data_IF_539421736548
#
_entry.id   IF_539421736548
#
_cell.length_a   1.000
_cell.length_b   1.000
_cell.length_c   1.000
_cell.angle_alpha   90.00
_cell.angle_beta   90.00
_cell.angle_gamma   90.00
#
_symmetry.space_group_name_H-M   'P 1'
#
loop_
_entity.id
_entity.type
_entity.pdbx_description
1 polymer ?
#
# COMPACT_ATOMS: atom_id res chain seq x y z
N UNK A 1 11.68 -0.71 5.51
CA UNK A 1 10.94 -1.16 6.34
C UNK A 1 10.11 -0.62 6.81
N UNK A 2 8.97 -0.53 7.23
CA UNK A 2 8.50 0.60 8.29
C UNK A 2 8.52 0.62 9.43
N UNK A 3 9.10 1.52 10.88
CA UNK A 3 9.49 1.58 11.82
C UNK A 3 8.23 0.90 13.00
N UNK A 4 7.24 1.34 12.64
CA UNK A 4 6.01 1.02 13.34
C UNK A 4 5.40 -0.14 13.30
N UNK A 5 5.80 -1.28 14.52
CA UNK A 5 5.05 -2.97 14.11
C UNK A 5 3.46 -2.84 13.83
N UNK A 6 2.96 -1.86 14.48
CA UNK A 6 1.33 -2.11 14.10
C UNK A 6 1.29 -1.78 12.50
N UNK A 7 2.45 -0.80 11.40
CA UNK A 7 1.82 -0.67 10.38
C UNK A 7 2.52 -1.78 9.08
N UNK A 8 3.16 -2.27 10.27
CA UNK A 8 4.43 -3.58 9.45
C UNK A 8 3.21 -4.86 9.13
N UNK A 9 2.49 -5.01 10.22
CA UNK A 9 1.83 -6.16 10.47
C UNK A 9 0.49 -5.75 9.53
N UNK A 10 -0.30 -4.72 9.60
CA UNK A 10 -1.43 -4.65 8.71
C UNK A 10 -0.58 -4.38 6.78
N UNK A 11 0.51 -3.98 6.91
CA UNK A 11 0.57 -4.12 5.21
C UNK A 11 1.14 -5.59 5.14
N UNK A 12 1.63 -6.93 5.60
CA UNK A 12 1.69 -8.14 5.75
C UNK A 12 0.51 -8.07 5.73
N UNK A 13 -0.57 -7.87 6.48
CA UNK A 13 -1.50 -9.13 6.51
C UNK A 13 -2.68 -8.25 5.21
N UNK A 14 -2.60 -7.29 4.70
CA UNK A 14 -2.82 -6.54 3.58
C UNK A 14 -2.43 -7.32 2.22
N UNK A 15 -1.00 -7.36 1.65
CA UNK A 15 -0.19 -8.30 1.15
C UNK A 15 -0.75 -9.72 1.15
N UNK A 16 -0.59 -10.28 2.06
CA UNK A 16 -0.81 -12.03 2.27
C UNK A 16 -2.82 -12.42 1.98
N UNK A 17 -3.56 -11.14 1.95
CA UNK A 17 -5.07 -11.47 1.91
C UNK A 17 -5.15 -11.21 0.36
N UNK A 18 -4.21 -10.18 -0.69
CA UNK A 18 -4.58 -9.60 -1.48
C UNK A 18 -3.56 -11.62 -2.52
N UNK A 19 -2.60 -12.10 -2.20
CA UNK A 19 -1.77 -12.86 -3.12
C UNK A 19 -2.82 -13.87 -2.85
N UNK A 20 -3.51 -14.57 -1.52
CA UNK A 20 -4.41 -15.16 -1.51
C UNK A 20 -5.93 -15.51 -2.56
N UNK A 21 -6.48 -13.93 -2.68
CA UNK A 21 -7.20 -13.70 -3.59
C UNK A 21 -6.52 -13.91 -5.35
N UNK A 22 -5.71 -13.78 -5.22
CA UNK A 22 -5.41 -13.65 -6.81
C UNK A 22 -4.93 -15.62 -7.51
N UNK A 23 -4.17 -15.71 -6.22
CA UNK A 23 -4.12 -17.02 -6.34
C UNK A 23 -5.79 -18.19 -7.21
N UNK A 24 -6.63 -17.57 -5.52
CA UNK A 24 -8.10 -18.24 -6.12
C UNK A 24 -8.42 -18.17 -7.76
N UNK A 25 -8.19 -17.54 -8.48
CA UNK A 25 -8.19 -17.23 -9.89
C UNK A 25 -7.54 -17.54 -11.12
N UNK A 26 -6.25 -17.61 -10.50
CA UNK A 26 -4.64 -17.78 -11.58
C UNK A 26 -4.36 -18.65 -11.09
N UNK A 27 -3.92 -19.80 -12.05
CA UNK A 27 -2.57 -20.53 -11.74
C UNK A 27 -1.36 -20.25 -12.01
N UNK A 28 -0.58 -20.01 -11.46
CA UNK A 28 0.91 -19.20 -12.01
C UNK A 28 1.91 -20.15 -11.19
N UNK A 29 2.61 -20.83 -11.69
CA UNK A 29 4.24 -21.53 -10.34
C UNK A 29 4.63 -21.11 -9.75
N UNK A 30 4.94 -19.64 -10.23
CA UNK A 30 5.59 -18.61 -9.33
C UNK A 30 4.67 -17.80 -8.07
N UNK A 31 3.87 -17.32 -7.97
CA UNK A 31 2.74 -17.31 -7.51
C UNK A 31 2.76 -18.30 -6.46
N UNK A 32 2.33 -19.25 -6.93
CA UNK A 32 2.58 -20.06 -5.46
C UNK A 32 3.76 -20.74 -4.91
N UNK A 33 4.87 -20.67 -5.42
CA UNK A 33 6.12 -20.48 -5.14
C UNK A 33 6.31 -19.49 -3.80
N UNK A 34 6.11 -18.29 -4.18
CA UNK A 34 6.06 -17.08 -3.45
C UNK A 34 5.17 -17.27 -2.13
N UNK A 35 4.23 -17.72 -2.68
CA UNK A 35 2.99 -18.02 -1.30
C UNK A 35 3.48 -19.02 -0.40
N UNK A 36 4.19 -19.85 -0.60
CA UNK A 36 4.64 -20.46 -0.28
C UNK A 36 5.87 -20.24 1.06
N UNK A 37 6.78 -19.25 0.43
CA UNK A 37 7.84 -18.58 0.73
C UNK A 37 7.35 -17.93 1.92
N UNK A 38 6.31 -17.24 1.74
CA UNK A 38 5.65 -16.30 2.76
C UNK A 38 4.85 -17.24 3.74
N UNK A 39 3.82 -18.40 3.82
CA UNK A 39 3.79 -19.00 4.32
C UNK A 39 4.81 -19.92 5.74
N UNK A 40 6.24 -20.24 5.24
CA UNK A 40 7.32 -20.32 5.93
C UNK A 40 8.09 -19.00 6.50
N UNK A 41 7.02 -17.77 6.64
CA UNK A 41 8.02 -16.81 7.30
C UNK A 41 9.17 -16.57 6.87
N UNK A 42 9.75 -17.21 5.08
CA UNK A 42 11.01 -16.85 4.75
C UNK A 42 11.07 -15.17 4.12
N UNK A 43 9.87 -14.81 3.97
CA UNK A 43 9.66 -13.63 3.08
C UNK A 43 8.80 -12.61 3.70
N UNK A 44 8.99 -11.32 3.99
CA UNK A 44 7.69 -10.74 4.35
C UNK A 44 6.33 -10.43 3.57
N UNK A 45 5.23 -10.74 2.93
CA UNK A 45 4.14 -10.40 1.97
C UNK A 45 3.74 -9.07 2.02
N UNK A 46 4.73 -7.99 1.86
CA UNK A 46 4.33 -6.92 1.92
C UNK A 46 3.70 -6.08 1.01
N UNK A 47 2.47 -5.65 1.31
CA UNK A 47 1.28 -5.07 0.08
C UNK A 47 1.83 -4.50 -1.35
N UNK A 48 3.05 -3.44 -1.34
CA UNK A 48 3.43 -3.06 -2.53
C UNK A 48 4.17 -4.38 -2.68
N UNK A 49 5.05 -5.19 -2.40
CA UNK A 49 5.81 -5.79 -3.66
C UNK A 49 4.54 -7.09 -3.98
N UNK A 50 3.61 -8.12 -2.95
CA UNK A 50 2.46 -8.44 -3.61
C UNK A 50 1.88 -7.90 -4.35
N UNK A 51 1.61 -6.59 -4.55
CA UNK A 51 0.52 -6.04 -5.85
C UNK A 51 1.25 -6.02 -6.91
N UNK A 52 3.02 -5.54 -6.83
CA UNK A 52 3.64 -5.72 -8.17
C UNK A 52 4.23 -6.83 -8.54
N UNK A 53 4.08 -8.01 -7.24
CA UNK A 53 4.11 -9.26 -8.08
C UNK A 53 2.83 -9.90 -8.89
N UNK A 54 1.85 -9.59 -8.43
CA UNK A 54 0.60 -10.03 -9.01
C UNK A 54 -0.07 -9.25 -10.15
N UNK A 55 0.33 -8.08 -9.90
CA UNK A 55 0.25 -7.35 -11.37
C UNK A 55 0.76 -7.69 -12.27
N UNK A 56 2.17 -8.01 -12.21
CA UNK A 56 3.21 -8.95 -12.98
C UNK A 56 2.58 -9.99 -13.50
N UNK A 57 2.03 -10.41 -12.98
CA UNK A 57 1.11 -11.90 -13.54
C UNK A 57 0.23 -12.04 -13.92
N UNK A 58 -0.76 -10.87 -13.73
CA UNK A 58 -1.89 -10.33 -14.28
C UNK A 58 -1.43 -10.04 -15.72
N UNK A 59 -0.43 -9.41 -15.95
CA UNK A 59 -0.33 -8.52 -17.38
C UNK A 59 -0.51 -7.47 -17.31
N UNK A 60 -0.69 -6.42 -16.20
CA UNK A 60 -0.72 -4.98 -15.83
C UNK A 60 0.64 -4.61 -16.08
N UNK A 61 0.71 -3.34 -16.39
CA UNK A 61 2.04 -2.66 -16.86
C UNK A 61 2.16 -1.94 -15.38
N UNK A 62 3.44 -2.05 -15.52
CA UNK A 62 4.29 -1.25 -14.30
C UNK A 62 3.64 -0.30 -13.99
N UNK A 63 3.53 0.73 -14.44
CA UNK A 63 2.81 1.98 -14.39
C UNK A 63 1.55 2.51 -14.23
N UNK A 64 0.49 1.32 -14.56
CA UNK A 64 -0.48 1.17 -13.82
C UNK A 64 -0.64 0.70 -12.48
N UNK A 65 0.09 -0.35 -12.37
CA UNK A 65 0.77 -0.84 -10.95
C UNK A 65 0.88 0.02 -10.08
N UNK A 66 1.79 0.84 -10.44
CA UNK A 66 1.87 2.05 -9.42
C UNK A 66 1.11 3.06 -9.22
N UNK A 67 0.49 3.32 -10.55
CA UNK A 67 -1.11 4.32 -10.33
C UNK A 67 -1.89 3.43 -9.12
N UNK A 68 -2.27 1.80 -9.58
CA UNK A 68 -3.36 1.74 -8.85
C UNK A 68 -2.76 1.92 -7.13
N UNK A 69 -1.58 1.24 -6.94
CA UNK A 69 -0.85 1.11 -5.27
C UNK A 69 -1.16 3.32 -4.88
N UNK A 70 -1.16 3.68 -5.60
CA UNK A 70 -0.67 5.03 -5.02
C UNK A 70 -1.94 5.83 -5.12
N UNK A 71 -2.87 5.55 -6.36
CA UNK A 71 -4.04 6.06 -5.83
C UNK A 71 -4.54 5.15 -4.95
N UNK A 72 -4.77 4.06 -4.34
CA UNK A 72 -5.65 3.40 -3.62
C UNK A 72 -4.94 3.85 -2.17
N UNK A 73 -3.90 4.24 -1.65
CA UNK A 73 -2.88 4.89 -0.98
C UNK A 73 -4.23 6.11 -0.42
N UNK A 74 -3.71 6.71 -1.37
CA UNK A 74 -4.86 8.29 -1.55
C UNK A 74 -6.23 8.03 -0.74
N UNK A 75 -7.15 7.07 -1.69
CA UNK A 75 -8.64 6.88 -1.44
C UNK A 75 -8.24 6.21 -0.39
N UNK A 76 -7.67 5.70 0.51
CA UNK A 76 -7.92 4.86 2.34
C UNK A 76 -7.58 5.90 2.92
N UNK A 77 -6.11 6.89 2.42
CA UNK A 77 -6.27 7.97 3.49
C UNK A 77 -7.48 9.14 3.72
N UNK A 78 -7.84 9.65 2.55
CA UNK A 78 -9.25 10.51 2.43
C UNK A 78 -10.55 9.54 2.73
N UNK A 79 -11.12 8.35 2.67
CA UNK A 79 -11.52 7.53 3.58
C UNK A 79 -11.37 7.42 5.14
N UNK A 80 -10.53 7.58 5.58
CA UNK A 80 -9.90 7.44 7.16
C UNK A 80 -10.65 8.54 7.41
N UNK A 81 -10.44 10.57 6.69
CA UNK A 81 -10.57 11.50 6.92
C UNK A 81 -11.76 11.82 7.21
N UNK A 82 -12.77 10.98 6.36
CA UNK A 82 -14.18 11.42 5.82
C UNK A 82 -14.72 10.33 7.27
N UNK A 83 -14.19 9.53 7.89
CA UNK A 83 -14.94 8.55 8.69
C UNK A 83 -14.36 9.18 9.99
N UNK A 84 -13.68 9.89 9.96
CA UNK A 84 -13.23 10.82 11.07
C UNK A 84 -13.38 11.95 11.28
N UNK A 85 -14.52 12.21 10.39
CA UNK A 85 -15.75 13.87 10.15
C UNK A 85 -14.72 15.06 9.72
N UNK A 86 -13.74 14.40 9.30
CA UNK A 86 -13.00 15.92 8.98
C UNK A 86 -13.13 16.14 7.55
N UNK A 87 -13.81 15.75 6.85
CA UNK A 87 -14.13 16.07 5.99
C UNK A 87 -15.77 15.68 4.88
N UNK A 88 -16.52 16.28 4.48
CA UNK A 88 -17.80 15.26 4.07
C UNK A 88 -17.44 15.07 2.54
N UNK A 89 -18.52 13.90 2.03
CA UNK A 89 -18.37 13.18 1.14
C UNK A 89 -17.89 13.74 -0.31
N UNK A 90 -18.81 15.13 -0.30
CA UNK A 90 -18.09 16.00 -1.42
C UNK A 90 -16.49 16.67 -1.31
N UNK A 91 -16.38 17.10 -0.33
CA UNK A 91 -15.10 17.57 0.07
C UNK A 91 -13.68 16.20 -0.15
N UNK A 92 -14.59 15.26 0.05
CA UNK A 92 -13.71 14.08 -0.19
C UNK A 92 -12.92 13.41 -1.75
N UNK A 93 -14.63 13.52 -2.74
CA UNK A 93 -14.43 13.76 -4.08
C UNK A 93 -13.59 15.13 -4.47
N UNK A 94 -13.69 16.14 -4.14
CA UNK A 94 -12.49 16.96 -4.90
C UNK A 94 -11.33 17.08 -4.34
N UNK A 95 -11.20 17.02 -3.30
CA UNK A 95 -9.80 16.11 -3.11
C UNK A 95 -8.57 15.15 -4.11
N UNK A 96 -10.13 13.97 -4.42
CA UNK A 96 -9.26 13.35 -4.83
C UNK A 96 -9.10 13.58 -6.32
N UNK A 97 -10.06 14.10 -6.98
CA UNK A 97 -9.91 14.75 -8.22
C UNK A 97 -8.77 16.05 -8.23
N UNK A 98 -8.35 16.84 -7.59
CA UNK A 98 -7.14 17.66 -7.24
C UNK A 98 -5.81 16.96 -7.10
N UNK A 99 -6.06 15.59 -7.01
CA UNK A 99 -5.01 14.77 -6.34
C UNK A 99 -4.53 14.34 -7.52
N UNK A 100 -5.19 14.01 -8.55
CA UNK A 100 -5.16 13.10 -9.62
C UNK A 100 -3.52 13.51 -10.41
N UNK A 101 -3.42 14.86 -11.01
CA UNK A 101 -2.28 15.30 -11.46
C UNK A 101 -1.08 15.00 -10.52
N UNK A 102 -1.00 15.05 -9.40
CA UNK A 102 0.10 15.06 -8.50
C UNK A 102 0.51 13.77 -8.41
N UNK A 103 -0.43 12.64 -8.39
CA UNK A 103 -0.51 10.68 -8.59
C UNK A 103 0.29 10.84 -9.99
N UNK A 104 -0.10 11.08 -10.86
CA UNK A 104 0.77 10.72 -12.25
C UNK A 104 2.09 11.20 -12.80
N UNK A 105 1.90 12.76 -12.38
CA UNK A 105 3.37 13.42 -12.54
C UNK A 105 4.61 12.85 -11.46
N UNK A 106 4.38 12.32 -10.11
CA UNK A 106 4.56 11.14 -8.94
C UNK A 106 5.47 9.83 -9.70
N UNK A 107 3.99 9.68 -10.19
CA UNK A 107 4.59 8.07 -10.92
C UNK A 107 5.97 8.69 -12.30
N UNK A 108 5.45 9.79 -13.12
CA UNK A 108 6.50 9.84 -14.15
C UNK A 108 7.45 10.32 -13.53
N UNK A 109 8.09 10.59 -12.89
CA UNK A 109 9.32 10.99 -11.67
C UNK A 109 9.91 9.84 -11.41
N UNK A 110 9.37 9.42 -10.69
CA UNK A 110 9.51 7.71 -9.74
C UNK A 110 10.26 6.65 -10.72
N UNK A 111 8.96 6.61 -11.71
CA UNK A 111 9.47 5.79 -12.30
C UNK A 111 10.85 5.24 -13.41
N UNK A 112 11.62 5.89 -13.28
CA UNK A 112 13.28 6.13 -13.68
C UNK A 112 14.39 5.85 -13.12
N UNK A 113 13.31 6.02 -11.43
CA UNK A 113 14.65 6.24 -10.12
C UNK A 113 15.34 4.65 -10.22
N UNK A 114 16.36 4.21 -10.05
CA UNK A 114 16.96 3.16 -10.11
C UNK A 114 16.59 2.63 -8.66
N UNK A 115 16.26 1.39 -7.79
CA UNK A 115 16.01 0.82 -6.68
C UNK A 115 17.36 1.15 -5.75
N UNK A 116 18.73 1.02 -6.33
CA UNK A 116 19.55 1.71 -5.42
C UNK A 116 19.34 2.91 -4.79
N UNK A 117 19.30 3.77 -5.92
CA UNK A 117 18.73 5.30 -5.10
C UNK A 117 17.24 5.56 -4.41
N UNK A 118 16.37 4.21 -3.71
CA UNK A 118 15.69 4.43 -2.98
C UNK A 118 16.13 4.64 -1.50
N UNK A 119 15.19 5.52 -1.01
CA UNK A 119 15.12 6.19 -0.10
C UNK A 119 13.97 7.37 0.52
N UNK A 120 13.53 7.01 2.12
CA UNK A 120 12.25 7.44 2.65
C UNK A 120 12.96 8.48 3.50
N UNK A 121 12.24 9.69 3.99
CA UNK A 121 12.43 10.65 4.77
C UNK A 121 11.40 11.09 5.17
N UNK A 122 10.87 10.26 6.14
CA UNK A 122 9.44 10.84 6.53
C UNK A 122 8.96 10.46 8.12
N UNK A 123 10.20 12.13 8.81
CA UNK A 123 10.27 11.77 10.26
C UNK A 123 8.79 12.28 10.68
N UNK A 124 7.97 13.44 10.37
CA UNK A 124 6.88 13.76 11.18
C UNK A 124 5.73 12.31 11.13
N UNK A 125 5.70 11.76 9.44
CA UNK A 125 5.01 10.66 9.90
C UNK A 125 5.10 9.44 10.84
N UNK A 126 6.09 9.10 10.69
CA UNK A 126 6.93 8.25 11.48
C UNK A 126 6.20 8.15 13.25
N UNK A 127 6.93 9.84 13.30
CA UNK A 127 6.46 9.97 15.46
C UNK A 127 5.14 9.82 15.26
N UNK A 128 4.10 10.35 14.36
CA UNK A 128 2.43 10.18 14.46
C UNK A 128 2.35 8.57 14.39
N UNK A 129 2.95 7.68 13.93
CA UNK A 129 2.67 6.35 13.69
C UNK A 129 3.13 5.33 15.20
N UNK A 130 3.96 6.01 15.71
CA UNK A 130 4.35 5.55 16.66
C UNK A 130 3.72 6.40 18.04
N UNK A 131 3.58 7.34 17.86
CA UNK A 131 2.46 8.44 19.08
C UNK A 131 1.23 7.31 19.13
N UNK A 132 0.53 7.19 17.51
CA UNK A 132 -0.30 6.11 17.48
C UNK A 132 -0.30 4.91 18.00
N UNK A 133 0.50 3.96 18.31
CA UNK A 133 1.12 2.80 18.31
C UNK A 133 0.94 2.55 19.86
N UNK A 134 1.32 3.65 20.80
CA UNK A 134 1.20 3.84 22.22
C UNK A 134 -0.53 4.24 22.83
N UNK A 135 -1.17 4.80 22.12
CA UNK A 135 -2.74 5.20 22.42
C UNK A 135 -3.47 4.25 23.08
N UNK A 136 -4.23 4.18 24.30
CA UNK A 136 -5.10 3.50 24.90
C UNK A 136 -6.74 3.07 24.26
N UNK A 137 -6.84 4.13 23.46
CA UNK A 137 -8.36 4.41 22.64
C UNK A 137 -7.52 4.16 20.89
N UNK A 138 -7.70 3.54 20.25
CA UNK A 138 -7.46 3.72 18.65
C UNK A 138 -9.23 3.56 18.25
N UNK A 139 -9.58 4.51 17.00
CA UNK A 139 -10.27 4.74 16.10
C UNK A 139 -10.36 3.43 14.91
N UNK A 140 -8.93 3.10 14.65
CA UNK A 140 -9.12 2.12 13.65
C UNK A 140 -7.75 1.28 14.18
N UNK A 141 -8.28 -0.11 14.34
CA UNK A 141 -7.37 -0.83 14.43
C UNK A 141 -7.06 -1.56 13.26
N UNK A 142 -6.12 -1.83 12.87
CA UNK A 142 -5.32 -2.12 11.63
C UNK A 142 -5.23 -3.64 11.71
#
# INVERSE_FOLDING_TARGET
MKLVKESRDAMCRSGSQMIKCVRSFTNNNFLDLYYKEISKSNTPATHPVVTAVCSSILGIEKEKAAMMLLYGFTVSTIGAALRLGLVDHIQSQQILHKLKPNITSTIEKFMSIPLENMWQFSPQYDLVQMTHEQKFSKMFIT
#
